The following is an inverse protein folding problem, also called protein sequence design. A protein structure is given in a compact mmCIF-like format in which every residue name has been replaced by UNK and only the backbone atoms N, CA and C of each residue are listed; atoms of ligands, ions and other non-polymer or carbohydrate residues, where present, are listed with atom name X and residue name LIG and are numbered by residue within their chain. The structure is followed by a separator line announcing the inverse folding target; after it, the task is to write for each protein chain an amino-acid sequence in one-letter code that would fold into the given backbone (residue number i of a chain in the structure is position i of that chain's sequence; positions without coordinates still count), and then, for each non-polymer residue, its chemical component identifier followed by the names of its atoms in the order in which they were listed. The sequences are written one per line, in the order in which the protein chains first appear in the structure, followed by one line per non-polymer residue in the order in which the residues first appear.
data_IF_428444355365
#
_entry.id   IF_428444355365
#
_cell.length_a   1.000
_cell.length_b   1.000
_cell.length_c   1.000
_cell.angle_alpha   90.00
_cell.angle_beta   90.00
_cell.angle_gamma   90.00
#
_symmetry.space_group_name_H-M   'P 1'
#
loop_
_entity.id
_entity.type
_entity.pdbx_description
1 polymer ?
#
# COMPACT_ATOMS: atom_id res chain seq x y z
N UNK A 1 23.06 -5.23 4.50
CA UNK A 1 21.62 -5.45 4.27
C UNK A 1 21.21 -5.39 2.64
N UNK A 2 21.28 -6.00 1.83
CA UNK A 2 20.85 -5.67 0.27
C UNK A 2 19.86 -4.93 0.27
N UNK A 3 19.56 -3.82 -0.53
CA UNK A 3 18.52 -3.01 -1.38
C UNK A 3 17.02 -3.85 -1.91
N UNK A 4 16.02 -3.14 -1.41
CA UNK A 4 14.97 -4.36 -2.56
C UNK A 4 14.86 -4.22 -3.76
N UNK A 5 15.45 -3.32 -4.39
CA UNK A 5 16.03 -3.59 -5.81
C UNK A 5 16.70 -5.23 -6.01
N UNK A 6 17.58 -5.29 -5.40
CA UNK A 6 18.11 -6.31 -5.29
C UNK A 6 17.78 -7.79 -5.02
N UNK A 7 16.37 -7.80 -4.36
CA UNK A 7 15.41 -8.90 -3.88
C UNK A 7 15.41 -10.08 -5.34
N UNK A 8 15.48 -11.10 -5.25
CA UNK A 8 15.52 -12.39 -6.53
C UNK A 8 13.92 -12.54 -6.76
N UNK A 9 13.62 -12.47 -7.67
CA UNK A 9 11.82 -13.06 -8.00
C UNK A 9 11.90 -14.43 -7.40
N UNK A 10 10.33 -15.04 -7.27
CA UNK A 10 10.57 -16.00 -7.41
C UNK A 10 8.72 -16.33 -7.39
N UNK A 11 8.11 -17.57 -7.88
CA UNK A 11 6.58 -17.82 -7.95
C UNK A 11 6.55 -18.42 -6.46
N UNK A 12 5.33 -17.75 -6.35
CA UNK A 12 4.42 -17.85 -5.20
C UNK A 12 3.20 -18.05 -5.31
N UNK A 13 2.96 -19.11 -4.67
CA UNK A 13 1.18 -19.60 -4.59
C UNK A 13 0.27 -19.32 -3.63
N UNK A 14 -0.81 -19.06 -4.02
CA UNK A 14 -1.64 -17.96 -3.07
C UNK A 14 -2.36 -19.20 -1.60
N UNK A 15 -2.29 -19.49 -0.79
CA UNK A 15 -3.29 -19.98 -0.30
C UNK A 15 -4.53 -19.32 0.30
N UNK A 16 -4.54 -18.32 0.75
CA UNK A 16 -5.34 -17.63 1.42
C UNK A 16 -5.80 -16.08 1.60
N UNK A 17 -6.82 -15.82 1.04
CA UNK A 17 -7.23 -14.85 0.64
C UNK A 17 -8.44 -14.12 1.58
N UNK A 18 -8.59 -13.30 1.92
CA UNK A 18 -9.40 -13.00 3.13
C UNK A 18 -9.95 -11.41 3.14
N UNK A 19 -10.87 -10.91 3.07
CA UNK A 19 -11.22 -9.44 2.84
C UNK A 19 -11.69 -8.74 4.30
N UNK A 20 -10.40 -7.74 5.08
CA UNK A 20 -10.52 -7.33 6.10
C UNK A 20 -11.60 -6.09 5.98
N UNK A 21 -12.26 -5.69 6.79
CA UNK A 21 -13.90 -4.89 7.18
C UNK A 21 -12.67 -3.20 7.46
N UNK A 22 -13.12 -2.23 6.64
CA UNK A 22 -12.74 -0.67 6.90
C UNK A 22 -12.95 -0.62 8.50
N UNK A 23 -11.37 -0.05 9.76
CA UNK A 23 -11.81 0.14 10.67
C UNK A 23 -11.78 1.87 10.87
N UNK A 24 -11.77 2.54 12.19
CA UNK A 24 -12.07 3.91 12.55
C UNK A 24 -10.33 4.37 11.99
N UNK A 25 -9.18 3.39 11.68
CA UNK A 25 -8.02 3.94 11.27
C UNK A 25 -7.83 3.36 10.07
N UNK A 26 -8.31 2.15 9.80
CA UNK A 26 -7.76 1.13 8.99
C UNK A 26 -8.24 1.15 7.40
N UNK A 27 -7.80 1.37 6.49
CA UNK A 27 -9.04 0.80 5.12
C UNK A 27 -9.03 -0.34 4.89
N UNK A 28 -10.22 -0.81 4.91
CA UNK A 28 -10.73 -1.82 4.11
C UNK A 28 -9.69 -3.35 2.87
N UNK A 29 -9.51 -3.60 3.28
CA UNK A 29 -8.29 -4.69 2.83
C UNK A 29 -8.14 -5.91 2.57
N UNK A 30 -7.66 -6.57 1.81
CA UNK A 30 -7.49 -8.19 1.20
C UNK A 30 -6.07 -8.34 1.78
N UNK A 31 -6.46 -9.33 3.18
CA UNK A 31 -5.21 -10.08 3.89
C UNK A 31 -5.23 -11.65 2.53
N UNK A 32 -3.21 -10.94 1.91
CA UNK A 32 -3.13 -12.30 0.93
C UNK A 32 -2.59 -13.05 2.30
N UNK A 33 -2.30 -14.26 1.71
CA UNK A 33 -1.13 -15.27 2.37
C UNK A 33 -0.62 -16.24 1.19
N UNK A 34 0.83 -16.46 1.53
CA UNK A 34 1.22 -17.22 -0.01
C UNK A 34 2.58 -17.45 0.30
N UNK A 35 2.87 -19.18 -0.54
CA UNK A 35 3.85 -20.06 -0.33
C UNK A 35 4.59 -20.12 -1.63
N UNK A 36 6.20 -20.08 -1.11
CA UNK A 36 7.02 -20.34 -2.29
C UNK A 36 8.14 -21.07 -1.92
N UNK A 37 8.92 -22.09 -3.08
CA UNK A 37 9.97 -22.45 -2.91
C UNK A 37 11.47 -21.75 -3.12
N UNK A 38 12.67 -21.86 -2.58
CA UNK A 38 13.87 -21.29 -2.71
C UNK A 38 14.51 -22.42 -1.84
N UNK A 39 15.39 -23.14 -2.76
CA UNK A 39 16.83 -23.80 -2.71
C UNK A 39 16.05 -25.48 -1.76
N UNK A 40 15.00 -25.59 -2.04
CA UNK A 40 14.91 -26.86 -1.42
C UNK A 40 13.60 -27.03 -0.23
N UNK A 41 13.58 -25.33 -0.07
CA UNK A 41 12.69 -24.98 1.50
C UNK A 41 11.49 -23.97 0.78
N UNK A 42 10.51 -24.14 1.99
CA UNK A 42 9.37 -23.90 1.85
C UNK A 42 9.48 -22.42 2.55
N UNK A 43 8.80 -21.58 2.19
CA UNK A 43 8.58 -20.40 2.76
C UNK A 43 7.34 -20.10 2.77
N UNK A 44 6.78 -18.68 3.58
CA UNK A 44 5.20 -18.22 3.55
C UNK A 44 5.80 -16.68 3.80
N UNK A 45 4.97 -15.69 3.17
CA UNK A 45 4.69 -14.89 3.33
C UNK A 45 3.24 -14.03 3.56
N UNK A 46 3.13 -12.77 3.98
CA UNK A 46 1.35 -12.09 3.81
C UNK A 46 1.74 -10.40 3.32
N UNK A 47 0.62 -9.82 2.54
CA UNK A 47 0.66 -8.79 2.01
C UNK A 47 -1.00 -8.11 2.57
N UNK A 48 -1.08 -7.25 2.84
CA UNK A 48 -2.48 -6.60 2.62
C UNK A 48 -2.09 -5.56 1.30
N UNK A 49 -3.52 -5.63 0.13
CA UNK A 49 -3.92 -4.92 -0.54
C UNK A 49 -5.03 -4.63 -0.57
N UNK A 50 -4.90 -2.70 -0.88
CA UNK A 50 -5.82 -2.15 -0.92
C UNK A 50 -6.96 -2.05 -1.98
N UNK A 51 -6.83 -3.28 -2.79
CA UNK A 51 -7.99 -3.50 -3.59
C UNK A 51 -9.68 -2.94 -3.16
N UNK A 52 -9.94 -2.63 -4.27
CA UNK A 52 -12.00 -2.68 -4.18
C UNK A 52 -12.54 -3.66 -3.94
N UNK A 53 -13.52 -3.89 -2.74
CA UNK A 53 -13.71 -5.71 -2.58
C UNK A 53 -14.35 -6.17 -3.94
N UNK A 54 -14.98 -5.13 -4.82
CA UNK A 54 -15.36 -5.54 -6.12
C UNK A 54 -14.66 -6.46 -6.69
N UNK A 55 -13.22 -5.68 -7.25
CA UNK A 55 -11.96 -5.89 -7.70
C UNK A 55 -11.21 -7.03 -7.56
N UNK A 56 -11.75 -8.21 -6.81
CA UNK A 56 -10.75 -9.15 -6.08
C UNK A 56 -10.17 -10.12 -7.46
N UNK A 57 -8.68 -9.42 -7.81
CA UNK A 57 -7.96 -10.33 -8.86
C UNK A 57 -6.82 -10.90 -8.44
N UNK A 58 -6.91 -11.04 -7.02
CA UNK A 58 -6.40 -12.22 -6.41
C UNK A 58 -7.16 -13.25 -6.02
N UNK A 59 -6.87 -14.60 -6.15
CA UNK A 59 -7.64 -15.75 -5.62
C UNK A 59 -6.81 -16.68 -5.39
N UNK A 60 -6.99 -17.56 -4.21
CA UNK A 60 -6.72 -18.94 -3.44
C UNK A 60 -6.30 -19.98 -4.65
N UNK A 61 -5.34 -20.34 -4.91
CA UNK A 61 -4.09 -21.00 -5.84
C UNK A 61 -3.65 -20.48 -7.21
N UNK A 62 -4.22 -18.97 -7.18
CA UNK A 62 -3.40 -18.36 -8.26
C UNK A 62 -1.74 -18.25 -8.10
N UNK A 63 -1.59 -17.66 -8.53
CA UNK A 63 0.60 -18.12 -8.82
C UNK A 63 1.00 -16.72 -9.14
N UNK A 64 1.47 -15.40 -8.23
CA UNK A 64 2.02 -14.55 -8.35
C UNK A 64 3.31 -14.51 -7.95
N UNK A 65 4.11 -13.28 -8.79
CA UNK A 65 5.29 -12.93 -8.61
C UNK A 65 5.88 -12.09 -7.70
N UNK A 66 6.50 -12.91 -6.60
CA UNK A 66 7.39 -11.82 -5.55
C UNK A 66 8.29 -11.60 -5.80
N UNK A 67 9.10 -11.07 -4.77
CA UNK A 67 10.46 -10.65 -4.38
C UNK A 67 11.06 -10.89 -2.82
N UNK A 68 11.79 -12.03 -2.99
CA UNK A 68 12.43 -12.19 -1.90
C UNK A 68 14.09 -11.82 -1.58
N UNK A 69 14.18 -11.58 -0.30
CA UNK A 69 16.05 -11.72 0.17
C UNK A 69 16.65 -12.71 -0.01
N UNK A 70 17.57 -12.99 -1.07
CA UNK A 70 18.78 -14.37 -1.08
C UNK A 70 19.34 -14.45 0.19
N UNK A 71 19.64 -13.25 1.10
CA UNK A 71 20.46 -13.65 1.86
C UNK A 71 19.20 -13.79 3.98
N UNK A 72 18.52 -13.85 3.26
CA UNK A 72 17.24 -14.20 4.38
C UNK A 72 15.86 -14.21 3.84
N UNK A 73 15.92 -15.53 2.87
CA UNK A 73 14.73 -16.26 2.41
C UNK A 73 13.48 -15.82 3.18
N UNK A 74 12.76 -16.03 3.84
CA UNK A 74 12.33 -15.75 4.93
C UNK A 74 11.35 -13.87 4.57
N UNK A 75 12.06 -13.27 4.13
CA UNK A 75 11.84 -12.20 3.87
C UNK A 75 11.51 -11.97 2.55
N UNK A 76 10.52 -11.47 2.17
CA UNK A 76 9.48 -11.76 0.78
C UNK A 76 8.34 -10.13 0.78
N UNK A 77 8.57 -9.52 -0.35
CA UNK A 77 7.28 -8.89 -0.61
C UNK A 77 6.70 -9.04 -1.88
N UNK A 78 5.20 -8.65 -1.99
CA UNK A 78 4.38 -8.72 -3.43
C UNK A 78 4.24 -7.00 -3.41
N UNK A 79 5.09 -7.00 -5.12
CA UNK A 79 5.59 -5.41 -5.55
C UNK A 79 4.00 -4.88 -5.98
N UNK A 80 3.31 -5.70 -6.81
CA UNK A 80 1.92 -4.49 -7.33
C UNK A 80 0.78 -4.91 -6.25
N UNK A 81 1.55 -5.16 -4.80
CA UNK A 81 0.16 -4.96 -3.68
C UNK A 81 -0.35 -3.54 -3.40
N UNK A 82 -1.63 -3.35 -3.71
CA UNK A 82 -2.18 -2.04 -3.86
C UNK A 82 -2.04 -1.43 -2.65
N UNK A 83 -1.58 0.43 -2.85
CA UNK A 83 -1.33 0.79 -1.36
C UNK A 83 -2.58 1.75 -0.73
N UNK A 84 -3.16 1.73 0.58
CA UNK A 84 -3.68 3.19 0.63
C UNK A 84 -3.68 4.02 -0.20
N UNK A 85 -4.95 4.95 -0.33
CA UNK A 85 -4.38 6.23 -1.22
C UNK A 85 -4.70 7.03 0.09
N UNK A 86 -3.39 7.93 1.18
CA UNK A 86 -3.36 8.59 2.07
C UNK A 86 -3.49 9.84 1.21
N UNK A 87 -4.51 10.40 0.59
CA UNK A 87 -5.18 11.70 0.12
C UNK A 87 -4.22 12.75 1.12
N UNK A 88 -3.42 13.12 0.52
CA UNK A 88 -2.85 14.79 0.81
C UNK A 88 -3.57 15.56 0.29
N UNK A 89 -5.08 15.91 0.73
CA UNK A 89 -5.52 16.85 0.36
C UNK A 89 -5.36 17.94 1.80
N UNK A 90 -5.00 17.88 2.97
CA UNK A 90 -4.57 18.83 3.69
C UNK A 90 -3.85 20.23 3.48
N UNK A 91 -3.20 20.53 2.40
CA UNK A 91 -2.52 21.26 2.35
C UNK A 91 -3.16 22.83 1.94
N UNK A 92 -4.18 22.41 0.99
CA UNK A 92 -4.91 23.62 -0.21
C UNK A 92 -6.32 23.91 0.74
N UNK A 93 -6.32 23.87 1.70
CA UNK A 93 -7.30 24.60 2.23
C UNK A 93 -6.69 25.59 3.09
N UNK A 94 -5.41 25.82 3.48
CA UNK A 94 -5.02 27.20 4.25
C UNK A 94 -4.62 28.28 3.37
N UNK A 95 -3.89 27.58 2.48
CA UNK A 95 -3.87 29.36 1.45
C UNK A 95 -5.58 30.05 0.83
N UNK A 96 -6.32 29.61 0.85
CA UNK A 96 -7.84 30.24 0.33
C UNK A 96 -8.45 30.85 1.48
N UNK A 97 -7.96 30.80 2.93
CA UNK A 97 -8.65 31.55 3.74
C UNK A 97 -7.86 33.01 4.09
N UNK A 98 -6.24 32.49 4.07
CA UNK A 98 -5.15 33.36 4.41
C UNK A 98 -4.94 34.91 3.06
N UNK A 99 -5.55 34.52 2.05
CA UNK A 99 -5.72 35.44 0.27
C UNK A 99 -7.20 36.00 0.34
N UNK A 100 -8.22 35.23 1.36
CA UNK A 100 -9.71 36.02 1.43
C UNK A 100 -9.35 37.18 2.23
N UNK A 101 -8.57 36.80 3.48
CA UNK A 101 -8.69 37.89 4.63
C UNK A 101 -7.70 38.75 4.48
N UNK A 102 -6.52 38.92 3.16
CA UNK A 102 -6.00 39.82 2.75
C UNK A 102 -6.22 40.65 1.79
N UNK A 103 -7.62 40.08 1.41
CA UNK A 103 -8.29 41.03 0.05
C UNK A 103 -9.03 41.72 0.83
N UNK A 104 -9.75 41.36 1.94
CA UNK A 104 -10.41 42.01 2.77
C UNK A 104 -9.94 43.38 3.56
N UNK A 105 -8.40 43.07 4.21
CA UNK A 105 -7.88 43.82 5.14
C UNK A 105 -7.27 45.40 4.16
N UNK A 106 -6.87 44.55 2.68
CA UNK A 106 -6.64 45.31 1.73
C UNK A 106 -7.67 46.50 1.68
N UNK A 107 -9.24 45.48 0.76
CA UNK A 107 -10.29 46.46 0.35
C UNK A 107 -10.74 47.30 1.41
N UNK A 108 -10.81 47.09 2.94
CA UNK A 108 -11.21 48.41 4.17
C UNK A 108 -10.36 48.85 4.22
N UNK A 109 -8.93 49.24 3.72
CA UNK A 109 -7.80 50.43 4.02
C UNK A 109 -6.99 50.24 5.26
N UNK A 110 -6.99 48.70 6.04
CA UNK A 110 -6.35 49.24 6.96
C UNK A 110 -5.33 49.19 7.08
N UNK A 111 -4.66 50.18 6.00
CA UNK A 111 -3.51 50.70 5.69
C UNK A 111 -3.66 52.01 5.36
N UNK A 112 -4.10 52.92 5.92
CA UNK A 112 -3.71 54.08 6.26
C UNK A 112 -4.45 54.74 7.84
#
# INVERSE_FOLDING_TARGET
MISKSDWQPSMASIYSVSWIDASRNDFGHYEVTYSYHVSGEYYTGRFADYASQEESYLKRNDSIQIRYNPENPARSFYPEAQRPMVSKVSLLMGCGLGAIVMLIVYLNGGFN
#
